data_IF_504074425962
#
_entry.id   IF_504074425962
#
_cell.length_a   1.000
_cell.length_b   1.000
_cell.length_c   1.000
_cell.angle_alpha   90.00
_cell.angle_beta   90.00
_cell.angle_gamma   90.00
#
_symmetry.space_group_name_H-M   'P 1'
#
loop_
_entity.id
_entity.type
_entity.pdbx_description
1 polymer ?
#
# COMPACT_ATOMS: atom_id res chain seq x y z
N UNK A 1 -8.93 -4.07 -10.41
CA UNK A 1 -8.28 -2.91 -10.26
C UNK A 1 -8.54 -1.92 -9.48
N UNK A 2 -8.17 -1.35 -9.25
CA UNK A 2 -8.36 -0.19 -7.62
C UNK A 2 -8.30 1.04 -8.96
N UNK A 3 -9.37 2.22 -8.60
CA UNK A 3 -9.64 3.15 -9.51
C UNK A 3 -9.50 4.72 -8.04
N UNK A 4 -8.60 5.84 -8.64
CA UNK A 4 -8.60 6.94 -7.46
C UNK A 4 -9.43 7.55 -6.78
N UNK A 5 -9.27 7.36 -5.86
CA UNK A 5 -10.09 7.50 -4.46
C UNK A 5 -11.06 6.39 -3.74
N UNK A 6 -10.67 5.37 -4.09
CA UNK A 6 -10.96 4.36 -3.91
C UNK A 6 -10.61 4.37 -2.28
N UNK A 7 -10.98 3.84 -1.38
CA UNK A 7 -10.29 3.43 0.20
C UNK A 7 -9.90 2.13 0.10
N UNK A 8 -8.53 1.64 0.63
CA UNK A 8 -7.98 0.88 0.67
C UNK A 8 -7.43 0.36 2.38
N UNK A 9 -7.13 -0.51 2.56
CA UNK A 9 -6.46 -0.97 3.52
C UNK A 9 -5.16 -1.92 3.85
N UNK A 10 -3.90 -1.43 4.00
CA UNK A 10 -2.83 -2.25 4.35
C UNK A 10 -3.04 -3.51 4.47
N UNK A 11 -3.08 -4.27 4.48
CA UNK A 11 -2.99 -5.82 5.30
C UNK A 11 -1.90 -5.92 6.24
N UNK A 12 -2.22 -6.70 7.55
CA UNK A 12 -0.98 -6.74 8.68
C UNK A 12 -0.16 -8.07 7.91
N UNK A 13 0.71 -8.19 8.79
CA UNK A 13 1.84 -9.39 8.50
C UNK A 13 2.82 -9.26 7.72
N UNK A 14 3.61 -10.51 8.14
CA UNK A 14 5.05 -10.40 7.37
C UNK A 14 5.21 -12.18 6.99
N UNK A 15 4.80 -11.66 4.99
CA UNK A 15 5.21 -12.99 4.45
C UNK A 15 6.33 -13.67 4.31
N UNK A 16 6.65 -14.73 4.44
CA UNK A 16 7.80 -15.51 4.19
C UNK A 16 8.72 -14.44 3.11
N UNK A 17 9.87 -14.29 3.23
CA UNK A 17 10.94 -13.82 2.19
C UNK A 17 10.92 -11.89 2.08
N UNK A 18 11.28 -11.44 1.29
CA UNK A 18 10.72 -9.84 1.00
C UNK A 18 9.62 -9.29 1.36
N UNK A 19 9.68 -8.29 2.18
CA UNK A 19 8.38 -7.54 2.35
C UNK A 19 8.71 -6.16 1.86
N UNK A 20 8.12 -5.72 1.09
CA UNK A 20 7.80 -4.21 0.54
C UNK A 20 7.38 -2.93 1.12
N UNK A 21 5.96 -3.54 2.06
CA UNK A 21 5.39 -2.59 2.65
C UNK A 21 5.98 -2.07 3.47
N UNK A 22 5.83 -0.77 4.19
CA UNK A 22 6.90 -0.40 5.11
C UNK A 22 5.88 -0.73 6.50
N UNK A 23 6.50 -1.26 7.67
CA UNK A 23 5.35 -1.39 8.82
C UNK A 23 4.59 -0.39 9.19
N UNK A 24 4.65 0.92 9.71
CA UNK A 24 4.14 1.85 9.96
C UNK A 24 2.88 2.58 9.35
N UNK A 25 2.75 1.71 8.41
CA UNK A 25 1.79 1.81 7.56
C UNK A 25 0.34 0.47 7.63
N UNK A 26 1.45 -0.28 7.83
CA UNK A 26 0.24 -1.85 8.12
C UNK A 26 -1.00 -1.39 8.82
N UNK A 27 -2.27 -2.00 8.53
CA UNK A 27 -3.29 -2.01 9.08
C UNK A 27 -4.22 -0.46 9.02
N UNK A 28 -3.59 0.24 8.10
CA UNK A 28 -4.01 1.44 7.89
C UNK A 28 -4.82 2.02 6.71
N UNK A 29 -5.60 2.62 7.08
CA UNK A 29 -6.26 3.27 5.61
C UNK A 29 -6.13 4.36 4.85
N UNK A 30 -6.26 4.21 3.44
CA UNK A 30 -5.75 5.52 2.75
C UNK A 30 -6.82 5.58 1.46
N UNK A 31 -6.29 6.17 0.83
CA UNK A 31 -7.18 6.45 -0.76
C UNK A 31 -5.58 6.34 -1.96
N UNK A 32 -6.54 6.02 -3.18
CA UNK A 32 -5.99 5.33 -4.00
C UNK A 32 -5.62 7.01 -4.54
N UNK A 33 -4.41 7.10 -5.04
CA UNK A 33 -4.04 8.57 -5.86
C UNK A 33 -3.87 8.00 -7.21
N UNK A 34 -3.17 7.23 -7.69
CA UNK A 34 -2.84 6.81 -9.17
C UNK A 34 -2.47 5.50 -9.09
N UNK A 35 -2.52 4.68 -10.21
CA UNK A 35 -1.41 3.42 -10.65
C UNK A 35 -0.51 4.11 -11.57
N UNK A 36 0.97 3.55 -10.20
CA UNK A 36 1.93 3.74 -10.80
C UNK A 36 2.47 2.99 -11.93
N UNK A 37 1.90 1.44 -12.29
CA UNK A 37 2.11 0.88 -12.98
C UNK A 37 2.07 -0.62 -12.67
N UNK A 38 2.18 -1.57 -13.70
CA UNK A 38 2.33 -2.99 -13.10
C UNK A 38 3.70 -3.63 -13.11
N UNK A 39 4.08 -4.03 -12.42
CA UNK A 39 5.52 -4.88 -12.52
C UNK A 39 5.57 -6.15 -12.05
N UNK A 40 6.48 -7.12 -11.85
CA UNK A 40 6.60 -8.58 -11.88
C UNK A 40 6.85 -8.49 -10.06
N UNK A 41 6.24 -9.58 -9.51
CA UNK A 41 5.94 -9.34 -8.21
C UNK A 41 7.41 -9.58 -7.33
N UNK A 42 7.72 -8.69 -6.50
CA UNK A 42 8.82 -8.34 -5.95
C UNK A 42 9.58 -9.57 -4.95
N UNK A 43 7.99 -10.24 -3.95
CA UNK A 43 8.18 -11.16 -3.20
C UNK A 43 8.74 -12.43 -4.06
N UNK A 44 7.61 -12.79 -5.16
CA UNK A 44 8.11 -13.86 -5.92
C UNK A 44 9.53 -14.01 -6.47
N UNK A 45 10.39 -12.85 -7.17
CA UNK A 45 11.30 -13.37 -7.29
C UNK A 45 12.18 -12.85 -6.50
N UNK A 46 12.00 -12.79 -4.79
CA UNK A 46 13.52 -13.47 -4.19
C UNK A 46 13.14 -14.20 -3.23
N UNK A 47 12.33 -15.27 -4.22
CA UNK A 47 11.77 -16.66 -3.91
C UNK A 47 12.47 -17.31 -5.20
N UNK A 48 13.70 -16.71 -5.81
CA UNK A 48 13.45 -17.42 -7.49
C UNK A 48 12.53 -17.49 -8.45
N UNK A 49 11.24 -17.30 -7.87
CA UNK A 49 10.15 -17.42 -8.32
C UNK A 49 9.84 -16.36 -9.97
N UNK A 50 9.14 -16.66 -10.79
CA UNK A 50 9.07 -15.92 -12.25
C UNK A 50 8.29 -14.37 -12.01
N UNK A 51 7.91 -14.35 -10.91
CA UNK A 51 7.50 -12.78 -10.46
C UNK A 51 5.83 -12.57 -11.13
N UNK A 52 5.78 -13.56 -11.68
CA UNK A 52 4.17 -13.81 -11.42
C UNK A 52 3.28 -14.30 -11.01
N UNK A 53 1.86 -13.71 -10.61
CA UNK A 53 1.71 -12.56 -11.60
C UNK A 53 2.06 -11.47 -11.32
N UNK A 54 1.66 -10.71 -12.46
CA UNK A 54 2.21 -9.22 -12.36
C UNK A 54 1.21 -8.34 -11.45
N UNK A 55 2.13 -7.42 -10.74
CA UNK A 55 1.01 -7.20 -9.46
C UNK A 55 1.06 -5.48 -10.14
N UNK A 56 -0.20 -4.70 -9.76
CA UNK A 56 -0.44 -3.13 -9.97
C UNK A 56 0.08 -2.78 -8.95
N UNK A 57 1.08 -1.44 -8.96
CA UNK A 57 1.63 -0.32 -8.08
C UNK A 57 0.74 0.77 -7.87
N UNK A 58 -0.04 0.83 -6.49
CA UNK A 58 -0.54 2.05 -6.37
C UNK A 58 0.33 3.24 -5.59
N UNK A 59 0.16 4.54 -6.16
CA UNK A 59 0.35 5.15 -4.98
C UNK A 59 -0.78 5.56 -3.81
N UNK A 60 -0.69 5.56 -2.94
CA UNK A 60 -1.45 5.32 -1.65
C UNK A 60 -1.69 6.77 -0.66
N UNK A 61 -2.69 7.77 -0.61
CA UNK A 61 -2.08 8.55 0.20
C UNK A 61 -2.88 8.29 1.79
N UNK A 62 -2.00 8.67 2.79
CA UNK A 62 -2.86 8.31 4.29
C UNK A 62 -2.59 9.93 4.56
N UNK A 63 -3.71 10.04 5.84
CA UNK A 63 -3.65 11.20 6.34
C UNK A 63 -2.38 11.11 7.43
N UNK A 64 -1.69 11.69 8.01
CA UNK A 64 -0.76 12.16 8.78
C UNK A 64 -1.15 11.54 9.73
N UNK A 65 -2.24 12.14 10.52
CA UNK A 65 -3.43 11.91 11.93
C UNK A 65 -3.68 10.80 11.75
N UNK A 66 -3.96 9.66 10.87
CA UNK A 66 -4.18 7.82 10.59
C UNK A 66 -2.64 7.69 10.81
N UNK A 67 -1.64 7.86 10.48
CA UNK A 67 -0.33 6.68 10.50
C UNK A 67 0.31 7.56 12.13
N UNK A 68 0.58 8.64 12.43
CA UNK A 68 1.01 8.89 13.45
C UNK A 68 -0.17 9.72 14.64
N UNK A 69 -0.77 8.68 15.68
CA UNK A 69 -2.12 9.47 16.30
C UNK A 69 -1.32 10.98 16.68
N UNK A 70 -0.31 11.24 17.11
CA UNK A 70 -0.22 12.27 17.62
C UNK A 70 0.88 13.69 17.08
N UNK A 71 0.98 13.06 15.63
CA UNK A 71 1.04 14.19 14.68
C UNK A 71 0.47 15.78 15.15
N UNK A 72 1.80 16.86 14.79
CA UNK A 72 1.62 17.78 15.16
C UNK A 72 0.36 18.69 14.37
N UNK A 73 1.08 18.32 12.94
CA UNK A 73 0.65 19.02 11.55
C UNK A 73 -0.93 19.50 11.36
N UNK A 74 -0.81 19.91 10.40
CA UNK A 74 -2.39 20.16 9.79
C UNK A 74 -3.15 18.90 9.50
N UNK A 75 -4.20 18.73 9.88
CA UNK A 75 -5.06 17.42 9.77
C UNK A 75 -4.90 16.77 7.93
N UNK A 76 -4.86 18.02 6.89
CA UNK A 76 -4.92 17.91 5.71
C UNK A 76 -3.27 17.28 5.30
N UNK A 77 -2.19 17.23 5.70
CA UNK A 77 -1.27 16.37 5.49
C UNK A 77 -1.44 15.64 4.73
N UNK A 78 -0.34 14.77 4.43
CA UNK A 78 -0.81 13.41 3.47
C UNK A 78 0.56 12.34 3.83
N UNK A 79 0.71 11.45 3.54
CA UNK A 79 1.83 10.38 3.48
C UNK A 79 1.40 10.18 2.04
N UNK A 80 2.27 10.07 0.99
CA UNK A 80 2.27 9.27 -0.43
C UNK A 80 3.02 8.03 -0.07
N UNK A 81 2.63 6.69 -0.35
CA UNK A 81 3.53 5.29 -0.42
C UNK A 81 2.65 4.63 -1.28
N UNK A 82 3.83 3.83 -1.97
CA UNK A 82 3.55 3.19 -3.17
C UNK A 82 3.52 1.65 -2.59
N UNK A 83 2.49 1.17 -3.53
CA UNK A 83 1.78 -0.44 -2.23
C UNK A 83 1.90 -1.22 -3.80
N UNK A 84 2.12 -2.50 -3.46
CA UNK A 84 1.44 -3.14 -4.42
C UNK A 84 -0.11 -3.81 -4.14
N UNK A 85 -0.99 -4.02 -4.76
CA UNK A 85 -2.38 -4.54 -5.07
C UNK A 85 -2.24 -5.76 -3.80
N UNK A 86 -1.57 -6.77 -3.82
CA UNK A 86 -1.63 -7.48 -2.80
C UNK A 86 -1.69 -7.31 -1.86
N UNK A 87 -1.23 -6.32 -1.57
CA UNK A 87 -0.96 -5.41 0.01
C UNK A 87 -2.15 -5.01 0.61
N UNK A 88 -3.03 -4.96 -0.27
CA UNK A 88 -3.93 -3.57 -0.47
C UNK A 88 -5.66 -4.76 -0.07
N UNK A 89 -6.12 -4.09 1.08
CA UNK A 89 -7.74 -4.38 0.98
C UNK A 89 -8.46 -3.61 0.40
N UNK A 90 -9.72 -3.43 0.14
CA UNK A 90 -10.88 -2.47 -0.16
C UNK A 90 -11.61 -2.45 1.33
N UNK A 91 -11.89 -1.33 1.30
CA UNK A 91 -12.52 -0.50 2.13
C UNK A 91 -14.55 -0.14 1.90
N UNK A 92 -15.01 -1.17 2.03
CA UNK A 92 -16.40 -0.95 1.58
C UNK A 92 -16.93 0.69 3.10
N UNK A 93 -17.37 1.54 2.63
CA UNK A 93 -17.64 2.19 3.28
C UNK A 93 -19.52 2.05 3.56
#
# INVERSE_FOLDING_TARGET
MYRPNDRVRVRLGSPPGHFRTPSYIQGKTGRIVALCGVFPNPESLAHDGSGLPRQPLYRVAFAQHEVWAEYPGPARDKVLVDIYQHWLDPVNA
#
